data_IF_679562996720
#
_entry.id   IF_679562996720
#
_cell.length_a   1.000
_cell.length_b   1.000
_cell.length_c   1.000
_cell.angle_alpha   90.00
_cell.angle_beta   90.00
_cell.angle_gamma   90.00
#
_symmetry.space_group_name_H-M   'P 1'
#
loop_
_entity.id
_entity.type
_entity.pdbx_description
1 polymer ?
#
# COMPACT_ATOMS: atom_id res chain seq x y z
N UNK A 1 12.04 8.63 14.10
CA UNK A 1 12.61 6.88 13.97
C UNK A 1 13.02 6.17 12.76
N UNK A 2 14.67 6.98 12.54
CA UNK A 2 14.99 6.21 11.17
C UNK A 2 15.02 4.56 10.94
N UNK A 3 14.28 4.25 9.86
CA UNK A 3 14.31 3.01 8.97
C UNK A 3 14.08 2.08 10.13
N UNK A 4 12.84 1.32 10.31
CA UNK A 4 12.52 0.22 11.11
C UNK A 4 12.50 -0.89 9.69
N UNK A 5 13.44 -1.80 10.03
CA UNK A 5 12.98 -3.03 9.40
C UNK A 5 12.12 -4.02 9.78
N UNK A 6 11.45 -4.68 8.88
CA UNK A 6 10.30 -6.01 9.87
C UNK A 6 10.74 -7.42 8.50
N UNK A 7 11.79 -7.80 9.10
CA UNK A 7 12.06 -9.47 8.70
C UNK A 7 11.00 -10.28 9.03
N UNK A 8 10.89 -12.00 8.10
CA UNK A 8 10.08 -12.68 8.04
C UNK A 8 9.99 -13.12 9.41
N UNK A 9 8.41 -13.34 9.44
CA UNK A 9 7.45 -13.48 10.37
C UNK A 9 6.93 -12.45 11.46
N UNK A 10 7.70 -11.34 11.47
CA UNK A 10 8.11 -9.99 12.49
C UNK A 10 6.69 -9.02 11.98
N UNK A 11 5.91 -8.46 12.64
CA UNK A 11 5.45 -7.64 12.63
C UNK A 11 5.20 -6.03 13.33
N UNK A 12 4.68 -5.11 12.59
CA UNK A 12 4.98 -3.89 13.00
C UNK A 12 3.17 -3.16 13.17
N UNK A 13 2.70 -3.05 14.06
CA UNK A 13 1.41 -2.33 14.44
C UNK A 13 2.05 -1.00 14.73
N UNK A 14 1.95 0.15 13.08
CA UNK A 14 1.86 1.80 13.38
C UNK A 14 0.44 2.33 14.04
N UNK A 15 0.90 2.45 15.33
CA UNK A 15 -0.45 3.60 15.94
C UNK A 15 0.20 5.60 15.85
N UNK A 16 1.08 5.70 14.86
CA UNK A 16 1.69 6.82 15.15
C UNK A 16 2.39 6.79 13.90
N UNK A 17 3.55 7.61 14.06
CA UNK A 17 4.45 8.06 12.56
C UNK A 17 5.52 6.72 12.41
N UNK A 18 5.40 5.93 11.34
CA UNK A 18 6.52 5.54 10.60
C UNK A 18 7.41 5.63 9.25
N UNK A 19 8.39 5.64 9.46
CA UNK A 19 8.90 6.56 8.34
C UNK A 19 9.76 5.32 7.36
N UNK A 20 10.22 5.62 6.64
CA UNK A 20 11.28 4.51 5.79
C UNK A 20 11.20 3.04 6.24
N UNK A 21 10.47 2.55 6.68
CA UNK A 21 10.01 0.95 7.04
C UNK A 21 10.71 0.00 5.96
N UNK A 22 11.27 -0.83 6.03
CA UNK A 22 11.64 -1.57 4.88
C UNK A 22 10.93 -3.00 5.55
N UNK A 23 10.41 -3.78 4.90
CA UNK A 23 9.76 -4.72 4.68
C UNK A 23 10.81 -5.71 4.14
N UNK A 24 10.91 -6.95 4.76
CA UNK A 24 11.48 -8.64 3.89
C UNK A 24 10.81 -9.75 4.44
N UNK A 25 9.81 -9.74 4.03
CA UNK A 25 9.14 -11.22 5.13
C UNK A 25 8.41 -10.76 6.03
N UNK A 26 8.35 -9.49 6.24
CA UNK A 26 7.18 -9.17 7.68
C UNK A 26 5.82 -8.19 7.23
N UNK A 27 5.32 -8.13 7.96
CA UNK A 27 3.99 -7.48 7.78
C UNK A 27 3.70 -6.03 8.77
N UNK A 28 3.54 -5.27 8.19
CA UNK A 28 3.44 -4.12 8.49
C UNK A 28 1.60 -3.46 9.03
N UNK A 29 1.21 -3.42 9.31
CA UNK A 29 0.22 -2.55 9.90
C UNK A 29 -0.32 -1.60 10.21
N UNK A 30 -1.01 -0.83 9.67
CA UNK A 30 -1.40 0.90 9.39
C UNK A 30 -2.94 1.01 10.21
N UNK A 31 -2.68 1.38 11.32
CA UNK A 31 -4.03 0.73 12.04
C UNK A 31 -4.45 2.62 12.03
N UNK A 32 -5.54 2.45 12.51
CA UNK A 32 -6.47 3.92 13.18
C UNK A 32 -5.49 4.92 13.41
N UNK A 33 -5.22 6.10 12.64
CA UNK A 33 -4.27 7.51 13.07
C UNK A 33 -3.04 6.79 12.54
N UNK A 34 -2.70 5.72 12.45
CA UNK A 34 -1.39 5.43 11.88
C UNK A 34 -0.92 5.80 10.59
N UNK A 35 0.24 6.09 10.07
CA UNK A 35 1.03 6.86 8.91
C UNK A 35 2.13 6.77 8.71
N UNK A 36 2.14 5.97 8.05
CA UNK A 36 3.65 5.77 7.04
C UNK A 36 4.15 6.09 5.75
N UNK A 37 5.14 6.41 5.95
CA UNK A 37 5.84 7.35 4.69
C UNK A 37 6.77 6.55 4.39
N UNK A 38 7.19 6.33 3.15
CA UNK A 38 8.48 5.85 2.64
C UNK A 38 8.52 4.29 2.38
N UNK A 39 7.34 3.89 2.92
CA UNK A 39 7.68 2.73 2.76
C UNK A 39 8.12 1.56 1.54
N UNK A 40 9.12 0.48 1.94
CA UNK A 40 9.79 0.08 0.93
C UNK A 40 9.66 -1.27 1.22
N UNK A 41 8.63 -2.31 0.39
CA UNK A 41 8.42 -3.65 0.45
C UNK A 41 9.23 -4.26 -0.64
N UNK A 42 10.26 -5.20 -0.02
CA UNK A 42 11.18 -5.98 -0.66
C UNK A 42 10.48 -7.41 -0.54
N UNK A 43 9.87 -8.03 0.27
CA UNK A 43 9.05 -9.03 0.50
C UNK A 43 8.43 -8.82 1.76
N UNK A 44 7.12 -9.47 1.63
CA UNK A 44 5.60 -9.96 2.99
C UNK A 44 4.79 -8.63 2.44
N UNK A 45 4.19 -7.98 3.46
CA UNK A 45 2.74 -7.18 3.38
C UNK A 45 3.03 -6.05 3.52
N UNK A 46 1.90 -4.56 3.84
CA UNK A 46 1.59 -3.49 4.57
C UNK A 46 0.06 -3.23 4.07
N UNK A 47 -0.81 -3.29 5.34
CA UNK A 47 -2.05 -3.50 5.54
C UNK A 47 -2.32 -2.29 5.83
N UNK A 48 -3.18 -1.73 5.11
CA UNK A 48 -3.81 -0.32 5.60
C UNK A 48 -5.02 -0.39 5.79
N UNK A 49 -5.47 0.32 7.07
CA UNK A 49 -6.67 -0.73 7.91
C UNK A 49 -7.48 0.88 7.81
N UNK A 50 -8.52 0.51 8.48
CA UNK A 50 -9.52 1.87 8.49
C UNK A 50 -9.04 3.30 9.70
N UNK A 51 -8.89 3.39 8.73
CA UNK A 51 -8.03 5.57 9.27
C UNK A 51 -6.88 5.35 9.74
N UNK A 52 -5.94 4.78 8.75
CA UNK A 52 -5.00 4.75 8.60
C UNK A 52 -4.25 4.91 7.70
N UNK A 53 -3.02 5.83 7.03
CA UNK A 53 -2.79 6.20 6.13
C UNK A 53 -1.24 5.24 5.53
N UNK A 54 -1.17 5.03 4.32
CA UNK A 54 0.16 5.36 3.49
C UNK A 54 0.17 5.83 2.62
N UNK A 55 1.88 7.04 2.79
CA UNK A 55 2.13 7.96 1.25
C UNK A 55 3.96 6.89 1.02
N UNK A 56 3.61 6.76 -0.36
CA UNK A 56 4.61 6.55 -1.14
C UNK A 56 5.18 5.05 -0.47
N UNK A 57 4.42 4.35 -1.22
CA UNK A 57 4.68 2.71 -0.51
C UNK A 57 5.47 2.34 -1.80
N UNK A 58 6.80 1.84 -1.74
CA UNK A 58 7.67 0.78 -3.29
C UNK A 58 6.77 -0.57 -3.17
N UNK A 59 6.15 -1.10 -3.45
CA UNK A 59 5.94 -2.55 -3.87
C UNK A 59 6.38 -3.81 -4.80
N UNK A 60 7.58 -4.22 -4.42
CA UNK A 60 8.49 -5.01 -4.61
C UNK A 60 7.89 -6.25 -5.61
N UNK A 61 8.91 -7.26 -6.36
CA UNK A 61 8.01 -8.66 -6.50
C UNK A 61 7.42 -9.52 -5.58
N UNK A 62 6.12 -10.23 -6.37
CA UNK A 62 5.81 -11.32 -4.90
C UNK A 62 5.18 -10.33 -2.93
N UNK A 63 5.53 -8.75 -3.21
CA UNK A 63 4.80 -7.90 -2.18
C UNK A 63 3.72 -7.65 -2.83
N UNK A 64 2.84 -7.41 -1.45
CA UNK A 64 1.74 -6.85 -1.59
C UNK A 64 1.31 -5.19 -0.44
N UNK A 65 0.36 -4.54 -0.87
CA UNK A 65 -0.16 -3.49 -0.13
C UNK A 65 -1.52 -3.69 -0.29
N UNK A 66 -2.06 -3.75 0.63
CA UNK A 66 -3.64 -4.12 0.97
C UNK A 66 -4.32 -2.95 1.80
N UNK A 67 -5.20 -2.43 0.95
CA UNK A 67 -5.68 -1.28 1.48
C UNK A 67 -7.54 -1.62 1.86
N UNK A 68 -7.57 -1.64 3.19
CA UNK A 68 -8.96 -2.39 3.75
C UNK A 68 -9.83 -1.05 3.55
N UNK A 69 -10.94 -1.29 3.86
CA UNK A 69 -12.05 -0.53 4.20
C UNK A 69 -11.66 0.59 5.12
N UNK A 70 -11.50 2.21 4.39
CA UNK A 70 -11.09 3.19 5.00
C UNK A 70 -9.73 3.44 5.34
N UNK A 71 -9.28 2.76 4.36
CA UNK A 71 -7.78 2.91 4.91
C UNK A 71 -7.39 3.53 3.28
N UNK A 72 -6.15 4.37 3.37
CA UNK A 72 -5.85 4.95 2.80
C UNK A 72 -4.41 5.09 1.66
N UNK A 73 -4.26 4.52 0.72
CA UNK A 73 -3.01 4.46 -0.26
C UNK A 73 -2.47 5.94 -0.65
N UNK A 74 -1.55 6.68 -0.67
CA UNK A 74 -1.29 7.65 -1.69
C UNK A 74 0.09 7.62 -2.08
N UNK A 75 0.20 7.61 -3.87
CA UNK A 75 1.67 7.50 -4.03
C UNK A 75 1.75 6.09 -4.05
N UNK A 76 1.69 4.59 -4.61
CA UNK A 76 1.54 3.28 -4.43
C UNK A 76 2.47 3.57 -5.80
N UNK A 77 3.92 2.80 -5.73
CA UNK A 77 4.78 2.31 -6.81
C UNK A 77 4.75 1.34 -6.58
N UNK A 78 3.88 -0.04 -7.97
CA UNK A 78 4.04 -0.92 -8.02
C UNK A 78 4.58 -1.52 -9.19
N UNK A 79 5.90 -2.39 -8.80
CA UNK A 79 6.75 -2.52 -9.30
C UNK A 79 6.46 -3.86 -10.69
N UNK A 80 6.95 -4.73 -11.40
CA UNK A 80 6.55 -5.90 -12.08
C UNK A 80 6.68 -6.72 -11.17
N UNK A 81 5.68 -7.66 -10.86
CA UNK A 81 5.61 -8.65 -9.74
C UNK A 81 5.61 -8.19 -8.30
N UNK A 82 4.60 -7.20 -8.26
CA UNK A 82 3.84 -6.39 -7.21
C UNK A 82 2.69 -6.34 -7.36
N UNK A 83 2.03 -6.31 -6.14
CA UNK A 83 0.66 -6.37 -5.96
C UNK A 83 0.05 -5.10 -5.04
N UNK A 84 -0.90 -4.53 -5.73
CA UNK A 84 -2.02 -3.38 -4.74
C UNK A 84 -3.08 -4.05 -4.75
N UNK A 85 -3.90 -4.58 -3.57
CA UNK A 85 -5.21 -4.84 -2.95
C UNK A 85 -6.15 -3.68 -2.55
N UNK A 86 -7.17 -3.28 -3.24
CA UNK A 86 -7.78 -2.19 -2.53
C UNK A 86 -9.30 -2.85 -2.83
N UNK A 87 -9.64 -3.23 -1.30
CA UNK A 87 -11.28 -3.83 -0.64
C UNK A 87 -12.08 -2.79 -0.80
N UNK A 88 -13.56 -3.32 -1.15
CA UNK A 88 -14.32 -2.69 -1.02
C UNK A 88 -14.40 -0.96 0.18
N UNK A 89 -14.26 0.25 -0.61
CA UNK A 89 -14.26 1.03 0.64
C UNK A 89 -13.10 1.66 0.62
N UNK A 90 -11.89 1.04 0.00
CA UNK A 90 -10.47 1.64 0.11
C UNK A 90 -10.47 2.60 -0.81
N UNK A 91 -9.44 3.49 -0.63
CA UNK A 91 -9.08 4.67 -1.34
C UNK A 91 -7.67 4.42 -1.74
N UNK A 92 -7.28 4.67 -2.95
CA UNK A 92 -5.57 4.15 -3.85
C UNK A 92 -5.35 5.70 -4.77
N UNK A 93 -4.70 6.78 -3.95
CA UNK A 93 -4.65 7.82 -5.15
C UNK A 93 -3.00 7.83 -6.01
N UNK A 94 -3.01 8.09 -7.19
CA UNK A 94 -1.81 8.35 -7.63
C UNK A 94 -0.89 7.14 -7.43
N UNK A 95 -1.58 6.24 -7.82
CA UNK A 95 -1.08 4.70 -7.66
C UNK A 95 -0.14 4.47 -9.49
N UNK A 96 0.82 4.27 -9.41
CA UNK A 96 1.77 3.85 -10.57
C UNK A 96 1.94 2.43 -10.96
N UNK A 97 1.15 1.93 -11.27
CA UNK A 97 1.76 0.97 -12.55
C UNK A 97 2.79 0.31 -12.85
N UNK A 98 4.11 -0.25 -13.05
CA UNK A 98 4.83 -1.10 -14.26
C UNK A 98 3.96 -2.07 -14.97
N UNK A 99 4.98 -2.21 -15.81
CA UNK A 99 4.61 -3.56 -16.66
C UNK A 99 4.66 -4.68 -15.74
N UNK A 100 3.57 -5.77 -16.07
CA UNK A 100 3.74 -7.01 -14.90
C UNK A 100 3.68 -6.44 -13.63
N UNK A 101 2.76 -5.41 -13.33
CA UNK A 101 2.49 -5.45 -11.78
C UNK A 101 1.23 -5.81 -11.88
N UNK A 102 0.20 -6.07 -10.82
CA UNK A 102 -0.81 -5.97 -10.57
C UNK A 102 -1.51 -5.09 -9.51
N UNK A 103 -3.04 -4.68 -10.03
CA UNK A 103 -4.14 -4.00 -9.34
C UNK A 103 -5.40 -4.89 -9.34
N UNK A 104 -5.73 -5.44 -8.27
CA UNK A 104 -7.05 -5.91 -7.84
C UNK A 104 -8.07 -4.83 -6.75
N UNK A 105 -8.81 -4.92 -7.61
CA UNK A 105 -9.76 -3.42 -7.11
C UNK A 105 -11.41 -4.36 -7.17
N UNK A 106 -11.70 -4.92 -5.92
CA UNK A 106 -12.67 -4.65 -5.29
C UNK A 106 -14.19 -3.75 -5.04
N UNK A 107 -14.87 -3.01 -6.24
CA UNK A 107 -15.42 -2.00 -6.31
C UNK A 107 -16.77 -2.15 -5.94
N UNK A 108 -17.28 -1.05 -5.09
CA UNK A 108 -18.44 -0.95 -4.49
C UNK A 108 -18.41 0.34 -3.86
N UNK A 109 -19.14 0.68 -2.63
CA UNK A 109 -19.10 1.82 -2.37
C UNK A 109 -17.81 2.70 -1.28
N UNK A 110 -17.85 3.52 -1.72
CA UNK A 110 -16.25 4.62 -1.62
C UNK A 110 -15.35 3.76 -2.02
N UNK A 111 -15.52 2.82 -2.96
CA UNK A 111 -13.76 2.76 -3.12
C UNK A 111 -13.77 4.15 -4.45
N UNK A 112 -12.36 3.98 -4.19
CA UNK A 112 -12.24 5.00 -5.47
C UNK A 112 -10.34 5.20 -5.25
N UNK A 113 -10.37 5.16 -6.64
CA UNK A 113 -8.86 4.67 -7.37
C UNK A 113 -8.50 5.48 -8.16
N UNK A 114 -7.16 6.23 -8.58
CA UNK A 114 -6.81 6.52 -9.53
C UNK A 114 -4.89 6.53 -9.71
N UNK A 115 -4.95 7.02 -10.92
CA UNK A 115 -3.10 6.46 -11.26
C UNK A 115 -3.10 6.67 -12.89
N UNK A 116 -1.66 5.98 -13.09
CA UNK A 116 -1.00 6.28 -14.05
C UNK A 116 -0.21 4.44 -14.32
N UNK A 117 -0.55 4.04 -15.35
CA UNK A 117 -0.07 3.00 -15.96
C UNK A 117 1.04 3.73 -17.33
N UNK A 118 2.33 3.97 -16.83
CA UNK A 118 3.36 4.49 -17.29
C UNK A 118 2.75 6.50 -17.69
N UNK A 119 2.05 6.48 -18.63
CA UNK A 119 1.11 7.92 -18.54
C UNK A 119 0.25 7.87 -18.95
N UNK A 120 -0.54 6.84 -19.20
CA UNK A 120 -1.97 6.43 -19.40
C UNK A 120 -2.55 6.68 -17.65
N UNK A 121 -3.67 7.72 -17.75
CA UNK A 121 -4.38 8.03 -16.71
C UNK A 121 -5.42 7.06 -16.18
N UNK A 122 -5.70 6.60 -15.30
CA UNK A 122 -7.00 5.38 -15.05
C UNK A 122 -7.59 6.12 -13.68
N UNK A 123 -8.93 5.61 -13.72
CA UNK A 123 -10.13 5.87 -12.39
C UNK A 123 -10.77 4.55 -12.74
N UNK A 124 -10.62 4.07 -11.56
CA UNK A 124 -12.06 2.74 -10.58
C UNK A 124 -12.86 3.84 -9.68
N UNK A 125 -13.81 3.88 -9.83
CA UNK A 125 -14.72 4.19 -8.36
C UNK A 125 -15.67 3.16 -8.33
N UNK A 126 -16.55 2.94 -7.13
CA UNK A 126 -17.73 1.92 -7.01
C UNK A 126 -18.71 2.97 -5.60
#
# INVERSE_FOLDING_TARGET
ADATRIDNGGVMDVAGNATNTIINGGTQNINNHGIATGTNINSGTQNIKSGGKADTTNISSGSKQVVEKGGTATGSNIRAGGTLIVDTGGIAHGVYLDTGSALVANTGAGTDIDGYQRSSHFTITG
#
